data_IF_342083769590
#
_entry.id   IF_342083769590
#
_cell.length_a   1.000
_cell.length_b   1.000
_cell.length_c   1.000
_cell.angle_alpha   90.00
_cell.angle_beta   90.00
_cell.angle_gamma   90.00
#
_symmetry.space_group_name_H-M   'P 1'
#
loop_
_entity.id
_entity.type
_entity.pdbx_description
1 polymer ?
#
# COMPACT_ATOMS: atom_id res chain seq x y z
N UNK A 1 20.96 -4.73 -15.99
CA UNK A 1 20.45 -4.69 -14.48
C UNK A 1 20.93 -3.14 -13.97
N UNK A 2 19.55 -2.40 -13.79
CA UNK A 2 19.64 -0.90 -13.13
C UNK A 2 20.54 -1.45 -11.93
N UNK A 3 21.51 -0.11 -11.25
CA UNK A 3 22.35 -0.14 -10.31
C UNK A 3 21.78 1.08 -9.36
N UNK A 4 21.98 0.07 -8.28
CA UNK A 4 21.60 0.79 -7.45
C UNK A 4 22.61 0.88 -5.88
N UNK A 5 22.39 1.81 -4.83
CA UNK A 5 22.99 1.65 -3.54
C UNK A 5 22.57 0.64 -2.76
N UNK A 6 22.14 -0.13 -3.21
CA UNK A 6 20.71 -1.06 -2.20
C UNK A 6 21.99 -1.52 -1.11
N UNK A 7 23.20 -1.88 -1.53
CA UNK A 7 24.06 -2.67 -0.56
C UNK A 7 24.40 -1.65 0.57
N UNK A 8 23.96 -0.32 0.12
CA UNK A 8 23.90 0.93 1.26
C UNK A 8 23.11 1.28 2.06
N UNK A 9 21.87 0.56 1.86
CA UNK A 9 20.51 0.68 2.52
C UNK A 9 20.43 0.30 3.68
N UNK A 10 20.47 0.62 4.73
CA UNK A 10 19.68 0.29 6.26
C UNK A 10 18.63 -0.40 5.92
N UNK A 11 18.66 -1.82 6.93
CA UNK A 11 17.32 -2.40 6.93
C UNK A 11 17.03 -2.42 8.60
N UNK A 12 15.93 -2.27 8.74
CA UNK A 12 15.41 -2.01 10.08
C UNK A 12 14.44 -2.45 10.43
N UNK A 13 14.29 -2.91 12.22
CA UNK A 13 13.22 -3.30 12.55
C UNK A 13 11.83 -2.08 12.51
N UNK A 14 10.73 -2.34 11.79
CA UNK A 14 9.58 -1.46 12.84
C UNK A 14 8.72 -2.59 13.02
N UNK A 15 7.41 -2.01 13.67
CA UNK A 15 6.24 -3.35 13.79
C UNK A 15 5.28 -2.25 14.29
N UNK A 16 3.98 -2.82 13.96
CA UNK A 16 3.04 -2.64 14.60
C UNK A 16 1.60 -3.49 15.04
N UNK A 17 1.02 -3.68 15.26
CA UNK A 17 -0.89 -4.64 15.41
C UNK A 17 -1.65 -4.39 14.38
N UNK A 18 -2.44 -5.57 13.96
CA UNK A 18 -3.35 -5.72 13.30
C UNK A 18 -4.86 -4.97 13.69
N UNK A 19 -4.70 -3.45 13.18
CA UNK A 19 -5.28 -2.80 13.76
C UNK A 19 -6.83 -3.00 13.41
N UNK A 20 -8.07 -2.94 14.49
CA UNK A 20 -9.34 -3.24 14.28
C UNK A 20 -9.74 -2.04 13.41
N UNK A 21 -11.24 -2.75 12.41
CA UNK A 21 -11.82 -1.96 11.37
C UNK A 21 -12.29 -1.00 11.97
N UNK A 22 -12.12 0.51 11.48
CA UNK A 22 -12.79 1.84 11.88
C UNK A 22 -14.01 1.75 10.93
N UNK A 23 -15.06 2.18 11.84
CA UNK A 23 -16.52 2.62 11.23
C UNK A 23 -17.68 3.02 11.65
N UNK A 24 -18.97 2.72 11.50
CA UNK A 24 -19.96 2.87 12.48
C UNK A 24 -20.74 4.25 12.11
N UNK A 25 -20.32 5.11 11.23
CA UNK A 25 -20.82 6.36 10.66
C UNK A 25 -21.17 6.13 9.02
N UNK A 26 -21.98 7.24 8.89
CA UNK A 26 -22.84 7.22 7.61
C UNK A 26 -21.59 7.35 6.65
N UNK A 27 -21.15 6.61 5.70
CA UNK A 27 -20.27 7.30 4.35
C UNK A 27 -21.40 7.80 3.33
N UNK A 28 -20.88 8.99 2.64
CA UNK A 28 -21.94 9.28 1.67
C UNK A 28 -21.10 9.66 0.35
N UNK A 29 -22.41 9.13 -0.62
CA UNK A 29 -21.83 8.94 -2.13
C UNK A 29 -21.07 10.10 -2.70
N UNK A 30 -20.95 10.29 -3.96
CA UNK A 30 -21.04 11.71 -4.51
C UNK A 30 -22.17 12.26 -5.01
N UNK A 31 -23.18 11.38 -4.73
CA UNK A 31 -24.59 11.62 -5.14
C UNK A 31 -25.40 12.43 -3.98
N UNK A 32 -24.71 12.46 -2.55
CA UNK A 32 -25.04 12.78 -1.40
C UNK A 32 -26.00 11.65 -0.78
N UNK A 33 -25.84 10.53 -1.45
CA UNK A 33 -26.34 9.47 -0.48
C UNK A 33 -26.15 9.12 0.23
N UNK A 34 -26.35 8.44 1.78
CA UNK A 34 -25.78 7.83 3.50
C UNK A 34 -25.72 6.57 3.16
N UNK A 35 -25.07 5.68 2.84
CA UNK A 35 -24.59 4.14 3.21
C UNK A 35 -23.73 4.05 4.45
N UNK A 36 -23.82 2.77 4.67
CA UNK A 36 -23.31 2.05 6.04
C UNK A 36 -22.76 0.62 5.22
N UNK A 37 -21.54 0.80 4.86
CA UNK A 37 -20.33 -0.05 4.46
C UNK A 37 -19.18 -0.73 5.37
N UNK A 38 -18.52 -1.65 4.93
CA UNK A 38 -17.36 -2.18 5.40
C UNK A 38 -15.64 -1.06 4.59
N UNK A 39 -15.15 -0.53 5.19
CA UNK A 39 -14.12 0.35 5.37
C UNK A 39 -12.41 -0.20 5.52
N UNK A 40 -12.15 0.62 5.73
CA UNK A 40 -10.34 0.64 6.15
C UNK A 40 -9.96 -0.09 7.32
N UNK A 41 -9.54 -1.16 7.58
CA UNK A 41 -8.62 -1.79 8.99
C UNK A 41 -9.20 -3.21 8.94
N UNK A 42 -8.70 -3.68 9.76
CA UNK A 42 -8.94 -5.13 9.97
C UNK A 42 -8.38 -6.42 8.89
N UNK A 43 -8.93 -7.46 9.10
CA UNK A 43 -8.28 -8.38 8.23
C UNK A 43 -9.57 -8.23 6.77
N UNK A 44 -9.19 -8.15 5.73
CA UNK A 44 -10.15 -8.37 4.99
C UNK A 44 -9.96 -10.09 4.87
N UNK A 45 -11.06 -10.79 5.06
CA UNK A 45 -10.50 -12.28 4.49
C UNK A 45 -10.99 -12.76 2.84
N UNK A 46 -11.87 -11.56 2.29
CA UNK A 46 -12.56 -11.81 0.59
C UNK A 46 -11.29 -10.83 -0.32
N UNK A 47 -10.78 -10.10 0.22
CA UNK A 47 -10.12 -8.62 -1.03
C UNK A 47 -8.35 -9.37 -0.59
N UNK A 48 -8.09 -9.33 -1.35
CA UNK A 48 -6.33 -9.49 -1.41
C UNK A 48 -6.13 -8.65 -2.91
N UNK A 49 -5.01 -8.50 -2.81
CA UNK A 49 -4.07 -8.06 -3.98
C UNK A 49 -4.13 -8.76 -5.20
N UNK A 50 -4.39 -8.23 -5.79
CA UNK A 50 -4.50 -8.77 -7.78
C UNK A 50 -5.87 -8.75 -7.89
N UNK A 51 -6.59 -8.25 -6.77
CA UNK A 51 -8.26 -8.21 -7.17
C UNK A 51 -9.01 -7.07 -7.74
N UNK A 52 -9.65 -6.87 -8.00
CA UNK A 52 -10.13 -5.48 -8.65
C UNK A 52 -10.71 -4.67 -7.56
N UNK A 53 -9.83 -3.38 -7.94
CA UNK A 53 -10.14 -2.23 -7.14
C UNK A 53 -11.56 -1.99 -7.14
N UNK A 54 -12.24 -2.34 -8.26
CA UNK A 54 -13.85 -2.01 -8.43
C UNK A 54 -14.93 -3.26 -8.06
N UNK A 55 -15.95 -2.92 -7.98
CA UNK A 55 -17.11 -3.68 -7.82
C UNK A 55 -17.40 -4.40 -6.32
N UNK A 56 -16.65 -3.76 -5.08
CA UNK A 56 -16.83 -4.45 -4.00
C UNK A 56 -17.91 -3.18 -3.20
N UNK A 57 -18.65 -4.04 -2.67
CA UNK A 57 -19.59 -3.03 -1.41
C UNK A 57 -19.04 -2.49 -0.71
N UNK A 58 -18.20 -1.65 -0.44
CA UNK A 58 -17.51 -1.10 0.20
C UNK A 58 -16.79 0.58 0.63
N UNK A 59 -16.25 0.73 1.26
CA UNK A 59 -15.47 2.61 0.65
C UNK A 59 -14.02 1.95 1.64
N UNK A 60 -12.86 2.60 0.69
CA UNK A 60 -11.57 1.96 1.04
C UNK A 60 -11.05 1.08 1.86
N UNK A 61 -11.83 0.31 1.05
CA UNK A 61 -11.58 -1.25 1.28
C UNK A 61 -10.12 -1.66 1.66
N UNK A 62 -9.22 -1.71 2.29
CA UNK A 62 -8.31 -2.36 2.47
C UNK A 62 -7.92 -3.76 2.06
N UNK A 63 -7.04 -4.36 1.24
CA UNK A 63 -6.96 -5.68 0.96
C UNK A 63 -5.75 -6.44 1.87
N UNK A 64 -6.40 -7.76 2.69
CA UNK A 64 -5.39 -8.27 3.22
C UNK A 64 -5.54 -7.25 4.99
N UNK A 65 -4.19 -7.43 5.35
CA UNK A 65 -4.33 -7.23 6.93
C UNK A 65 -3.62 -5.71 6.82
N UNK A 66 -4.50 -5.02 7.69
CA UNK A 66 -4.02 -3.52 7.91
C UNK A 66 -3.79 -3.71 9.45
N UNK A 67 -2.52 -2.70 9.50
CA UNK A 67 -1.70 -2.67 10.65
C UNK A 67 -1.55 -1.52 11.25
N UNK A 68 -1.25 -1.06 12.30
CA UNK A 68 -1.18 0.28 12.71
C UNK A 68 -0.38 0.23 13.89
N UNK A 69 0.48 1.04 14.53
CA UNK A 69 1.36 1.43 16.20
C UNK A 69 -0.06 2.57 16.61
N UNK A 70 -0.40 1.64 17.90
CA UNK A 70 -1.22 3.14 18.85
C UNK A 70 -0.11 4.22 19.33
N UNK A 71 0.71 3.90 18.93
CA UNK A 71 1.77 4.92 19.39
C UNK A 71 1.93 6.24 18.29
N UNK A 72 1.65 7.15 18.19
CA UNK A 72 1.47 7.78 16.98
C UNK A 72 3.33 8.41 16.38
N UNK A 73 4.19 8.33 17.32
CA UNK A 73 5.72 8.66 16.63
C UNK A 73 5.83 7.47 16.43
N UNK A 74 5.93 6.30 16.92
CA UNK A 74 6.10 4.97 16.33
C UNK A 74 5.53 4.32 15.10
N UNK A 75 4.48 4.63 15.10
CA UNK A 75 3.61 4.49 13.73
C UNK A 75 4.01 5.91 12.23
N UNK A 76 4.26 7.14 13.22
CA UNK A 76 5.14 7.61 11.63
C UNK A 76 6.01 6.84 11.42
N UNK A 77 7.44 6.06 12.41
CA UNK A 77 8.35 5.25 11.77
C UNK A 77 7.86 4.44 11.32
N UNK A 78 6.69 3.16 11.58
CA UNK A 78 6.02 2.51 10.64
C UNK A 78 5.69 2.97 9.32
N UNK A 79 4.84 4.10 8.78
CA UNK A 79 4.40 4.47 7.37
C UNK A 79 5.55 5.04 7.15
N UNK A 80 7.00 5.53 7.51
CA UNK A 80 7.90 5.97 6.86
C UNK A 80 8.53 4.77 6.06
N UNK A 81 8.95 3.50 6.95
CA UNK A 81 9.95 3.38 6.71
C UNK A 81 9.33 1.63 6.17
N UNK A 82 8.24 1.26 6.39
CA UNK A 82 7.96 0.29 5.50
C UNK A 82 7.88 0.55 4.17
N UNK A 83 8.40 -0.71 3.39
CA UNK A 83 8.26 -0.29 2.01
C UNK A 83 7.42 -1.05 1.20
N UNK A 84 6.68 -1.19 0.16
CA UNK A 84 6.36 -2.15 -0.92
C UNK A 84 7.37 -3.30 -0.69
N UNK A 85 6.34 -4.70 -0.75
CA UNK A 85 7.45 -5.55 -0.81
C UNK A 85 8.45 -6.22 0.42
N UNK A 86 8.73 -4.94 1.29
CA UNK A 86 9.25 -5.54 2.78
C UNK A 86 8.67 -6.76 3.44
N UNK A 87 9.34 -8.02 3.62
CA UNK A 87 8.85 -9.19 4.20
C UNK A 87 8.58 -8.89 6.26
N UNK A 88 7.30 -9.09 5.76
CA UNK A 88 6.60 -9.25 7.44
C UNK A 88 6.49 -10.65 7.78
N UNK A 89 6.31 -9.97 9.32
CA UNK A 89 6.13 -11.79 10.26
C UNK A 89 5.55 -11.38 11.42
N UNK A 90 4.26 -12.10 11.47
CA UNK A 90 3.24 -12.04 12.79
C UNK A 90 3.95 -12.91 13.76
N UNK A 91 4.56 -12.26 15.09
CA UNK A 91 5.08 -12.41 16.32
C UNK A 91 4.54 -12.65 17.54
N UNK A 92 2.93 -12.39 17.59
CA UNK A 92 2.13 -12.97 18.17
C UNK A 92 1.46 -13.77 17.85
N UNK A 93 0.21 -14.27 18.60
CA UNK A 93 -1.06 -14.97 18.70
C UNK A 93 -0.87 -16.40 18.20
N UNK A 94 -2.17 -16.85 17.41
CA UNK A 94 -2.09 -18.04 17.04
C UNK A 94 -1.83 -18.03 15.32
N UNK A 95 -1.07 -17.20 14.60
CA UNK A 95 -0.71 -16.95 13.89
C UNK A 95 0.79 -16.83 13.22
N UNK A 96 1.67 -16.97 14.51
CA UNK A 96 2.87 -16.59 15.02
C UNK A 96 3.28 -17.14 13.78
N UNK A 97 4.39 -16.66 14.20
CA UNK A 97 5.32 -17.04 12.28
C UNK A 97 4.78 -17.06 10.96
N UNK A 98 3.48 -17.08 10.58
CA UNK A 98 3.10 -16.68 9.59
C UNK A 98 4.24 -15.40 8.61
N UNK A 99 4.30 -15.59 7.70
CA UNK A 99 5.13 -14.74 6.73
C UNK A 99 4.30 -13.91 5.67
N UNK A 100 4.56 -12.46 5.58
CA UNK A 100 3.57 -11.81 4.58
C UNK A 100 4.52 -10.63 4.00
N UNK A 101 3.99 -9.93 2.77
CA UNK A 101 4.47 -8.82 2.20
C UNK A 101 3.76 -7.56 2.35
N UNK A 102 4.46 -6.34 2.37
CA UNK A 102 3.49 -4.81 2.43
C UNK A 102 3.51 -4.94 1.53
N UNK A 103 2.09 -4.51 0.85
CA UNK A 103 1.32 -4.30 -0.49
C UNK A 103 0.99 -2.75 -0.51
N UNK A 104 1.44 -1.98 0.60
CA UNK A 104 1.03 -0.50 0.81
C UNK A 104 0.62 0.42 2.29
N UNK A 105 0.47 1.16 1.91
CA UNK A 105 0.10 2.40 3.08
C UNK A 105 -1.01 2.81 2.62
N UNK A 106 -1.69 3.48 3.68
CA UNK A 106 -2.91 4.25 3.65
C UNK A 106 -2.78 5.68 4.44
N UNK A 107 -2.41 6.83 4.30
CA UNK A 107 -2.62 7.90 4.83
C UNK A 107 -3.82 8.34 5.14
N UNK A 108 -3.60 9.36 6.28
CA UNK A 108 -5.06 9.69 7.01
C UNK A 108 -5.14 8.92 8.41
N UNK A 109 -5.82 7.32 7.78
CA UNK A 109 -5.74 6.19 8.68
C UNK A 109 -4.67 5.81 9.57
N UNK A 110 -3.50 6.27 8.74
CA UNK A 110 -2.02 5.84 9.12
C UNK A 110 -1.91 4.19 9.25
N UNK A 111 -2.57 3.47 8.11
CA UNK A 111 -2.06 2.09 8.13
C UNK A 111 -1.11 1.74 7.08
N UNK A 112 -0.53 0.48 7.34
CA UNK A 112 0.07 -0.50 6.38
C UNK A 112 -0.31 -1.57 6.39
N UNK A 113 -0.39 -1.68 4.87
CA UNK A 113 -1.68 -2.94 4.42
C UNK A 113 -0.15 -4.30 3.85
N UNK A 114 -0.63 -5.31 4.47
CA UNK A 114 -0.47 -6.49 4.48
C UNK A 114 -0.59 -7.80 3.74
N UNK A 115 -0.21 -8.76 2.72
CA UNK A 115 -0.75 -9.58 2.32
C UNK A 115 0.03 -10.82 3.21
N UNK A 116 -0.79 -11.75 3.28
CA UNK A 116 -0.40 -13.10 4.05
C UNK A 116 -1.28 -14.26 2.95
N UNK A 117 -0.61 -15.98 3.22
CA UNK A 117 -1.08 -16.56 2.54
C UNK A 117 -2.87 -17.04 3.04
N UNK A 118 -3.77 -17.23 2.49
CA UNK A 118 -4.88 -17.01 3.04
C UNK A 118 -5.38 -18.03 4.09
N UNK A 119 -4.66 -19.23 4.05
CA UNK A 119 -4.77 -19.88 5.05
C UNK A 119 -4.15 -19.49 6.57
N UNK A 120 -3.03 -18.76 6.48
CA UNK A 120 -2.56 -18.33 7.30
C UNK A 120 -3.89 -16.90 8.49
N UNK A 121 -4.64 -16.16 7.56
CA UNK A 121 -5.66 -15.53 7.63
C UNK A 121 -6.37 -16.04 8.85
N UNK A 122 -7.13 -17.09 9.03
CA UNK A 122 -8.17 -17.81 9.83
C UNK A 122 -7.07 -17.60 11.05
N UNK A 123 -6.25 -17.48 10.98
CA UNK A 123 -5.09 -17.68 12.54
C UNK A 123 -4.74 -16.58 12.96
N UNK A 124 -5.04 -15.36 12.39
CA UNK A 124 -4.72 -14.11 12.61
C UNK A 124 -5.99 -13.53 13.48
N UNK A 125 -5.91 -12.78 14.57
CA UNK A 125 -6.34 -11.85 15.68
C UNK A 125 -6.59 -9.65 15.56
N UNK A 126 -6.89 -9.83 15.57
CA UNK A 126 -6.74 -8.10 16.17
C UNK A 126 -6.10 -7.93 17.07
N UNK A 127 -4.97 -7.52 17.56
CA UNK A 127 -3.94 -6.72 18.45
C UNK A 127 -2.83 -7.74 17.96
N UNK A 128 -2.85 -8.96 17.21
CA UNK A 128 -1.74 -9.32 17.11
C UNK A 128 -0.21 -8.37 16.35
N UNK A 129 0.44 -8.55 17.03
CA UNK A 129 1.53 -7.87 16.37
C UNK A 129 2.67 -8.79 15.35
N UNK A 130 2.96 -7.78 14.26
CA UNK A 130 3.55 -7.85 13.05
C UNK A 130 4.87 -6.98 12.94
N UNK A 131 6.10 -7.64 13.02
CA UNK A 131 7.63 -7.53 12.25
C UNK A 131 7.75 -7.08 11.35
N UNK A 132 7.71 -6.10 10.53
CA UNK A 132 8.18 -5.43 9.42
C UNK A 132 9.73 -5.73 9.48
N UNK A 133 10.80 -5.88 8.67
CA UNK A 133 12.00 -5.77 8.19
C UNK A 133 12.13 -4.70 7.16
N UNK A 134 11.66 -4.04 7.75
CA UNK A 134 11.51 -2.34 6.37
C UNK A 134 13.05 -2.55 5.81
N UNK A 135 13.26 -1.88 4.33
CA UNK A 135 14.44 -1.93 3.63
C UNK A 135 13.75 -1.17 2.26
N UNK A 136 14.72 0.15 1.87
CA UNK A 136 14.05 0.62 0.89
C UNK A 136 14.31 1.97 1.21
N UNK A 137 14.02 2.85 1.95
CA UNK A 137 14.18 4.18 1.86
C UNK A 137 15.97 4.51 1.63
N UNK A 138 16.23 5.77 1.08
CA UNK A 138 17.18 6.47 0.46
C UNK A 138 17.72 5.72 -0.78
N UNK A 139 16.65 4.61 -0.52
CA UNK A 139 17.74 3.94 -2.52
C UNK A 139 17.48 4.81 -3.72
N UNK A 140 18.54 5.04 -4.52
CA UNK A 140 18.93 5.78 -5.16
C UNK A 140 19.18 4.85 -6.38
N UNK A 141 19.03 5.26 -7.85
CA UNK A 141 19.49 5.13 -9.06
C UNK A 141 20.82 5.61 -9.28
N UNK A 142 22.27 5.00 -9.54
CA UNK A 142 23.09 4.98 -10.08
C UNK A 142 23.35 5.89 -11.52
N UNK A 143 23.96 6.79 -12.24
CA UNK A 143 23.17 7.68 -13.44
C UNK A 143 21.88 8.16 -13.72
N UNK A 144 21.19 7.80 -12.67
CA UNK A 144 19.39 8.84 -12.99
C UNK A 144 19.47 9.41 -12.06
N UNK A 145 20.03 10.68 -11.25
CA UNK A 145 20.00 11.54 -10.39
C UNK A 145 18.95 12.05 -9.96
N UNK A 146 18.30 12.60 -11.05
CA UNK A 146 17.16 13.21 -10.76
C UNK A 146 16.28 12.45 -11.20
N UNK A 147 16.02 11.04 -10.84
CA UNK A 147 14.89 10.18 -10.53
C UNK A 147 14.93 9.94 -9.38
N UNK A 148 14.12 10.42 -8.71
CA UNK A 148 13.59 9.47 -7.23
C UNK A 148 13.19 8.20 -7.11
N UNK A 149 13.70 7.35 -6.35
CA UNK A 149 12.80 5.77 -5.64
C UNK A 149 12.16 6.27 -4.52
N UNK A 150 11.27 5.65 -4.51
CA UNK A 150 10.81 6.07 -2.71
C UNK A 150 9.97 4.49 -2.10
N UNK A 151 9.97 4.32 -1.44
CA UNK A 151 8.54 3.17 -0.89
C UNK A 151 8.72 2.24 -1.35
N UNK A 152 9.73 1.52 -1.83
CA UNK A 152 10.03 -0.17 -2.38
C UNK A 152 10.84 -0.78 -1.89
N UNK A 153 10.68 -1.91 -1.98
CA UNK A 153 11.83 -2.91 -1.75
C UNK A 153 12.63 -3.01 -2.38
N UNK A 154 13.97 -2.40 -2.39
CA UNK A 154 15.14 -2.75 -3.82
C UNK A 154 14.86 -4.29 -4.39
N UNK A 155 14.77 -5.64 -4.23
CA UNK A 155 14.38 -7.14 -4.19
C UNK A 155 13.13 -6.61 -5.49
N UNK A 156 12.10 -5.84 -4.99
CA UNK A 156 10.76 -6.08 -5.86
C UNK A 156 10.81 -5.04 -6.68
N UNK A 157 11.79 -4.09 -6.44
CA UNK A 157 11.99 -3.28 -7.21
C UNK A 157 12.98 -3.64 -9.12
N UNK A 158 13.64 -4.44 -8.46
CA UNK A 158 14.24 -5.29 -10.00
C UNK A 158 13.41 -6.09 -10.33
N UNK A 159 11.88 -6.50 -10.00
CA UNK A 159 11.29 -7.54 -10.57
C UNK A 159 10.42 -6.89 -11.54
N UNK A 160 10.18 -5.54 -11.38
CA UNK A 160 9.05 -4.40 -12.03
C UNK A 160 9.56 -4.29 -13.48
N UNK A 161 10.41 -4.85 -14.26
CA UNK A 161 10.35 -4.96 -15.32
C UNK A 161 10.82 -4.01 -16.49
N UNK A 162 11.42 -2.53 -15.19
CA UNK A 162 12.17 -1.35 -15.54
C UNK A 162 13.35 -1.83 -16.27
N UNK A 163 13.10 -1.20 -17.60
CA UNK A 163 14.13 -1.41 -18.17
C UNK A 163 15.08 -0.11 -18.72
N UNK A 164 16.10 0.13 -19.27
CA UNK A 164 16.81 1.68 -20.04
C UNK A 164 16.73 1.46 -21.80
N UNK A 165 16.46 2.10 -22.14
CA UNK A 165 16.11 2.17 -23.49
C UNK A 165 16.74 4.08 -23.45
N UNK A 166 18.07 4.21 -24.52
CA UNK A 166 18.23 5.43 -25.08
C UNK A 166 18.65 6.79 -23.91
N UNK A 167 18.96 6.30 -22.97
CA UNK A 167 19.27 7.21 -21.61
C UNK A 167 17.88 7.68 -20.71
N UNK A 168 17.28 6.56 -21.28
CA UNK A 168 15.69 6.78 -20.27
C UNK A 168 15.05 5.81 -19.80
N UNK A 169 14.37 5.88 -18.59
CA UNK A 169 13.64 4.65 -17.86
C UNK A 169 12.48 4.41 -18.68
N UNK A 170 12.13 2.80 -19.14
CA UNK A 170 10.95 2.35 -19.22
C UNK A 170 9.82 1.58 -18.39
N UNK A 171 9.09 2.46 -17.87
CA UNK A 171 8.41 1.64 -16.72
C UNK A 171 6.93 0.92 -17.33
N UNK A 172 6.90 -0.44 -17.19
CA UNK A 172 5.31 -1.16 -17.41
C UNK A 172 4.70 -0.45 -16.50
N UNK A 173 3.60 -0.21 -17.12
CA UNK A 173 2.11 0.16 -16.40
C UNK A 173 1.12 -0.24 -16.73
N UNK A 174 -0.28 -0.93 -16.14
CA UNK A 174 -1.26 -1.41 -16.88
C UNK A 174 -2.19 -0.06 -17.17
N UNK A 175 -1.97 1.24 -17.07
CA UNK A 175 -2.37 2.60 -16.93
C UNK A 175 -1.96 3.97 -16.71
N UNK A 176 -2.37 4.91 -17.42
CA UNK A 176 -2.17 5.99 -17.56
C UNK A 176 -3.10 7.13 -17.09
N UNK A 177 -3.21 7.97 -15.93
CA UNK A 177 -3.93 8.21 -15.50
C UNK A 177 -3.99 9.87 -15.55
N UNK A 178 -4.65 11.18 -15.48
CA UNK A 178 -4.59 12.20 -15.79
C UNK A 178 -4.10 13.19 -14.38
N UNK A 179 -3.80 14.31 -14.45
CA UNK A 179 -3.86 14.90 -13.77
C UNK A 179 -4.74 14.98 -12.30
N UNK A 180 -6.28 15.43 -13.52
CA UNK A 180 -7.24 15.91 -12.71
C UNK A 180 -7.95 15.20 -11.97
N UNK A 181 -8.15 13.68 -12.48
CA UNK A 181 -8.03 12.60 -11.74
C UNK A 181 -7.93 12.11 -9.86
N UNK A 182 -6.87 13.33 -10.18
CA UNK A 182 -5.86 12.52 -8.54
C UNK A 182 -7.02 14.31 -7.65
N UNK A 183 -7.24 13.17 -6.61
CA UNK A 183 -7.57 13.99 -5.39
C UNK A 183 -6.99 13.71 -3.82
N UNK A 184 -7.47 13.37 -3.17
CA UNK A 184 -7.66 13.07 -1.29
C UNK A 184 -5.97 12.79 -1.30
N UNK A 185 -5.53 13.78 -0.30
CA UNK A 185 -3.73 13.27 0.00
C UNK A 185 -2.88 14.00 -1.06
N UNK A 186 -3.03 15.02 -2.01
CA UNK A 186 -2.77 16.13 -2.64
C UNK A 186 -2.48 17.39 -1.26
N UNK A 187 -1.47 17.54 -1.61
CA UNK A 187 -0.48 18.66 -0.65
C UNK A 187 -0.12 17.83 0.78
N UNK A 188 -0.14 17.11 0.92
CA UNK A 188 0.66 15.81 1.97
C UNK A 188 1.92 16.49 2.06
N UNK A 189 2.23 17.07 3.48
CA UNK A 189 3.61 17.20 3.59
C UNK A 189 4.81 16.29 3.09
N UNK A 190 4.60 15.56 2.58
CA UNK A 190 5.47 14.64 1.62
C UNK A 190 5.00 13.24 1.38
N UNK A 191 5.51 12.62 -0.04
CA UNK A 191 5.46 11.26 -0.21
C UNK A 191 5.70 10.17 -0.22
N UNK A 192 6.53 10.06 0.92
CA UNK A 192 7.17 9.09 1.94
C UNK A 192 6.22 8.38 2.70
N UNK A 193 5.05 9.20 3.16
CA UNK A 193 4.18 8.22 3.85
C UNK A 193 2.51 8.44 3.28
N UNK A 194 2.05 7.29 3.24
CA UNK A 194 0.87 6.98 2.82
C UNK A 194 0.39 6.98 1.29
N UNK A 195 -0.65 7.32 0.66
CA UNK A 195 -1.10 7.30 -0.74
C UNK A 195 -1.77 9.00 -0.51
N UNK A 196 -2.20 8.52 -1.98
CA UNK A 196 -3.29 9.61 -2.07
C UNK A 196 -4.38 8.85 -3.54
N UNK A 197 -5.36 9.65 -3.48
CA UNK A 197 -6.44 8.54 -4.52
C UNK A 197 -6.53 9.29 -5.76
N UNK A 198 -6.74 8.41 -6.56
CA UNK A 198 -7.27 8.39 -7.83
C UNK A 198 -9.20 8.28 -7.78
N UNK A 199 -9.30 9.82 -7.74
CA UNK A 199 -11.08 10.07 -8.04
C UNK A 199 -11.75 9.08 -8.92
N UNK A 200 -12.93 8.41 -8.74
CA UNK A 200 -13.58 7.51 -9.62
C UNK A 200 -14.94 7.91 -9.67
N UNK A 201 -15.47 9.19 -8.95
CA UNK A 201 -17.15 9.59 -9.19
C UNK A 201 -17.45 9.78 -10.52
N UNK A 202 -16.75 10.05 -11.46
CA UNK A 202 -16.75 10.47 -12.85
C UNK A 202 -16.37 8.94 -13.88
N UNK A 203 -17.80 7.91 -13.62
CA UNK A 203 -17.67 6.82 -14.34
C UNK A 203 -17.37 6.56 -15.52
N UNK A 204 -18.10 7.61 -16.80
CA UNK A 204 -17.70 7.97 -17.88
C UNK A 204 -16.67 8.33 -18.31
N UNK A 205 -15.14 9.12 -17.46
CA UNK A 205 -14.14 8.97 -17.84
C UNK A 205 -13.29 7.97 -17.20
N UNK A 206 -13.51 7.46 -15.73
CA UNK A 206 -12.90 6.06 -15.90
C UNK A 206 -12.74 4.89 -16.65
N UNK A 207 -13.97 4.44 -16.99
CA UNK A 207 -14.60 3.75 -18.67
C UNK A 207 -13.60 4.25 -19.82
N UNK A 208 -13.83 5.23 -19.68
CA UNK A 208 -12.73 5.98 -21.44
C UNK A 208 -11.67 5.38 -20.85
N UNK A 209 -11.09 5.95 -19.93
CA UNK A 209 -9.48 5.65 -19.51
C UNK A 209 -9.08 4.23 -19.11
N UNK A 210 -10.28 3.26 -19.05
CA UNK A 210 -10.52 2.06 -18.99
C UNK A 210 -9.76 1.60 -17.56
N UNK A 211 -9.93 2.66 -16.64
CA UNK A 211 -9.33 2.65 -14.95
C UNK A 211 -10.43 1.95 -14.21
N UNK A 212 -11.13 1.60 -14.91
CA UNK A 212 -12.41 0.29 -14.04
C UNK A 212 -12.41 -0.96 -13.97
N UNK A 213 -10.63 -1.45 -14.41
CA UNK A 213 -9.99 -2.55 -14.83
C UNK A 213 -8.66 -2.46 -13.69
N UNK A 214 -8.60 -1.58 -13.32
CA UNK A 214 -7.56 -1.49 -12.06
C UNK A 214 -7.70 -2.61 -10.96
N UNK A 215 -6.83 -3.10 -10.36
CA UNK A 215 -6.62 -4.40 -9.91
C UNK A 215 -5.51 -3.86 -8.20
N UNK A 216 -6.01 -4.30 -7.20
CA UNK A 216 -4.82 -3.88 -6.11
C UNK A 216 -3.53 -4.39 -6.42
N UNK A 217 -2.49 -3.51 -6.29
CA UNK A 217 -1.10 -3.98 -6.46
C UNK A 217 -0.39 -3.63 -8.34
N UNK A 218 -1.85 -3.16 -9.00
CA UNK A 218 -1.56 -2.48 -10.54
C UNK A 218 -0.34 -1.61 -10.52
N UNK A 219 0.72 -1.46 -11.43
CA UNK A 219 1.37 -0.69 -11.48
C UNK A 219 0.99 0.35 -13.18
#
# INVERSE_FOLDING_TARGET
MLRTNKEKIVKWSVQGQIHHPLGGNYRITHEGVPMILPATGGISYNVSIGDSAFGWVGDHVEPGVSIRNENTTENAALMTFACIGNEAKVVSGDGKGAKGYVTGMHGGIEHVMICFEKEDLENLAIDDKILIKAYGQGLKLEGFEDVQLMSIDPDLFEKLGITEKDGKLQVPVVAKVPPYLMGSGIGSSNAYTGDYDIMTADTEEIKRLSLDKLKFGDL
#
